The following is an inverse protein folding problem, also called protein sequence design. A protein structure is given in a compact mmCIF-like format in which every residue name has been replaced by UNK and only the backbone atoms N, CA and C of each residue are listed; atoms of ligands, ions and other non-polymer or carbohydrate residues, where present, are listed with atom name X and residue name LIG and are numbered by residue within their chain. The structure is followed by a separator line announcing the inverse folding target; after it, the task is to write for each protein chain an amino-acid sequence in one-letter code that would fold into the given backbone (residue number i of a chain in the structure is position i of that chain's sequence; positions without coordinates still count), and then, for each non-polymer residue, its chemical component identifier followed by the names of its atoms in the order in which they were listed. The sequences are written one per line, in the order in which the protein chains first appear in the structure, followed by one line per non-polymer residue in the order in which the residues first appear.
data_IF_647854187047
#
_entry.id   IF_647854187047
#
_cell.length_a   1.000
_cell.length_b   1.000
_cell.length_c   1.000
_cell.angle_alpha   90.00
_cell.angle_beta   90.00
_cell.angle_gamma   90.00
#
_symmetry.space_group_name_H-M   'P 1'
#
loop_
_entity.id
_entity.type
_entity.pdbx_description
1 polymer ?
#
# COMPACT_ATOMS: atom_id res chain seq x y z
N UNK A 1 -2.57 -31.65 -10.10
CA UNK A 1 -3.24 -30.78 -9.82
C UNK A 1 -2.66 -29.38 -9.25
N UNK A 2 -3.30 -28.70 -9.80
CA UNK A 2 -2.10 -26.88 -9.25
C UNK A 2 -3.08 -26.84 -7.95
N UNK A 3 -1.89 -27.24 -7.09
CA UNK A 3 -2.46 -26.19 -5.78
C UNK A 3 -3.47 -24.91 -5.84
N UNK A 4 -4.57 -24.76 -5.33
CA UNK A 4 -5.47 -23.35 -4.98
C UNK A 4 -4.23 -22.46 -4.91
N UNK A 5 -3.74 -21.39 -5.50
CA UNK A 5 -2.82 -20.40 -5.37
C UNK A 5 -3.53 -19.48 -4.44
N UNK A 6 -2.65 -19.03 -3.64
CA UNK A 6 -3.03 -18.16 -1.97
C UNK A 6 -3.08 -17.24 -2.83
N UNK A 7 -4.68 -16.27 -2.16
CA UNK A 7 -4.60 -14.85 -2.87
C UNK A 7 -2.87 -13.57 -2.74
N UNK A 8 -2.77 -13.18 -3.32
CA UNK A 8 -2.04 -12.43 -3.71
C UNK A 8 -2.30 -11.24 -2.76
N UNK A 9 -1.52 -10.67 -1.62
CA UNK A 9 -1.68 -9.09 -1.15
C UNK A 9 -0.52 -8.38 -1.00
N UNK A 10 -0.39 -7.27 -2.01
CA UNK A 10 0.21 -5.85 -1.82
C UNK A 10 0.16 -4.97 -0.16
N UNK A 11 0.64 -4.81 0.06
CA UNK A 11 0.16 -3.74 1.41
C UNK A 11 1.17 -2.07 1.03
N UNK A 12 0.53 -1.52 0.62
CA UNK A 12 1.12 -0.05 0.46
C UNK A 12 0.76 0.60 1.32
N UNK A 13 1.63 0.99 2.77
CA UNK A 13 1.90 1.69 3.37
C UNK A 13 2.81 3.20 3.36
N UNK A 14 2.86 4.08 4.25
CA UNK A 14 3.58 4.92 4.58
C UNK A 14 4.42 4.86 5.71
N UNK A 15 5.83 5.74 5.33
CA UNK A 15 6.85 4.86 6.38
C UNK A 15 6.75 6.68 7.61
N UNK A 16 5.24 6.41 8.38
CA UNK A 16 5.36 7.52 9.36
C UNK A 16 5.94 7.25 10.59
N UNK A 17 5.99 5.91 11.16
CA UNK A 17 6.79 6.31 12.51
C UNK A 17 6.92 4.87 12.83
N UNK A 18 8.16 4.77 13.49
CA UNK A 18 8.26 3.26 13.49
C UNK A 18 7.02 2.30 14.35
N UNK A 19 6.45 2.65 14.99
CA UNK A 19 4.92 1.73 15.67
C UNK A 19 4.07 1.80 14.58
N UNK A 20 4.34 2.51 13.36
CA UNK A 20 3.40 2.38 12.30
C UNK A 20 4.08 1.17 11.73
N UNK A 21 5.22 1.48 11.42
CA UNK A 21 5.63 0.09 10.43
C UNK A 21 5.50 -0.89 11.11
N UNK A 22 5.97 -1.15 12.39
CA UNK A 22 5.70 -2.42 13.24
C UNK A 22 4.18 -2.73 13.43
N UNK A 23 3.04 -2.17 13.57
CA UNK A 23 2.25 -2.45 13.19
C UNK A 23 1.28 -3.54 11.43
N UNK A 24 2.04 -2.31 10.41
CA UNK A 24 1.94 -3.04 9.39
C UNK A 24 2.61 -4.54 9.29
N UNK A 25 3.97 -4.42 9.70
CA UNK A 25 4.26 -5.58 9.52
C UNK A 25 3.61 -7.06 10.62
N UNK A 26 2.94 -6.83 11.89
CA UNK A 26 2.01 -7.26 12.12
C UNK A 26 0.48 -8.04 11.41
N UNK A 27 0.53 -6.87 10.69
CA UNK A 27 -0.59 -7.50 9.65
C UNK A 27 -0.23 -7.96 8.86
N UNK A 28 0.93 -7.93 8.36
CA UNK A 28 1.68 -8.81 7.09
C UNK A 28 1.68 -10.15 7.62
N UNK A 29 2.54 -10.53 8.66
CA UNK A 29 2.58 -11.41 8.90
C UNK A 29 1.36 -12.28 9.88
N UNK A 30 0.02 -11.53 10.10
CA UNK A 30 -1.26 -12.08 10.92
C UNK A 30 -1.76 -12.86 9.28
N UNK A 31 -1.71 -11.58 8.33
CA UNK A 31 -1.81 -12.15 6.89
C UNK A 31 -1.51 -13.43 6.31
N UNK A 32 -0.18 -13.96 6.54
CA UNK A 32 0.73 -14.44 5.75
C UNK A 32 0.43 -15.97 6.59
N UNK A 33 -0.27 -15.62 8.11
CA UNK A 33 -0.37 -16.86 8.85
C UNK A 33 -1.88 -17.42 8.57
N UNK A 34 -2.71 -16.63 7.83
CA UNK A 34 -3.85 -16.94 7.27
C UNK A 34 -3.92 -17.23 5.97
N UNK A 35 -2.73 -17.60 5.33
CA UNK A 35 -2.45 -17.86 4.13
C UNK A 35 -2.16 -16.73 3.00
N UNK A 36 -2.63 -15.97 3.21
CA UNK A 36 -2.18 -15.19 2.14
C UNK A 36 -0.79 -15.20 1.91
N UNK A 37 -0.13 -14.65 0.46
CA UNK A 37 0.96 -14.20 -0.31
C UNK A 37 1.17 -12.97 -0.17
N UNK A 38 1.52 -12.05 0.95
CA UNK A 38 1.71 -10.98 1.55
C UNK A 38 3.40 -10.35 0.98
N UNK A 39 3.08 -9.20 -0.47
CA UNK A 39 3.81 -8.42 -0.79
C UNK A 39 4.45 -7.68 0.66
N UNK A 40 5.25 -7.11 0.97
CA UNK A 40 5.79 -5.70 2.13
C UNK A 40 7.28 -5.53 1.17
N UNK A 41 7.41 -4.22 1.19
CA UNK A 41 9.04 -4.00 0.95
C UNK A 41 9.94 -3.77 2.10
N UNK A 42 9.44 -4.36 3.55
CA UNK A 42 9.97 -4.69 4.69
C UNK A 42 11.01 -6.59 4.67
N UNK A 43 10.30 -7.16 4.20
CA UNK A 43 10.55 -8.38 3.47
C UNK A 43 11.79 -8.45 2.15
N UNK A 44 12.04 -7.19 1.68
CA UNK A 44 12.78 -7.12 0.99
C UNK A 44 14.29 -7.23 0.92
N UNK A 45 15.24 -7.95 1.32
CA UNK A 45 16.54 -7.72 1.68
C UNK A 45 17.57 -8.81 0.27
N UNK A 46 18.67 -7.87 -0.38
CA UNK A 46 18.87 -6.73 -0.20
C UNK A 46 17.91 -6.04 -1.01
N UNK A 47 17.82 -4.56 -1.13
CA UNK A 47 17.22 -3.82 -1.75
C UNK A 47 16.96 -4.05 -3.32
N UNK A 48 16.09 -4.12 -4.02
CA UNK A 48 15.66 -4.81 -5.15
C UNK A 48 16.56 -3.48 -6.46
N UNK A 49 17.82 -4.51 -7.05
CA UNK A 49 17.95 -3.87 -8.56
C UNK A 49 17.58 -3.11 -9.19
N UNK A 50 16.50 -3.34 -9.59
CA UNK A 50 15.15 -2.53 -10.54
C UNK A 50 14.60 -0.75 -9.93
N UNK A 51 15.32 -0.68 -8.24
CA UNK A 51 14.80 0.48 -7.60
C UNK A 51 13.40 0.08 -6.80
N UNK A 52 13.29 0.93 -5.73
CA UNK A 52 11.73 0.62 -5.32
C UNK A 52 10.28 1.32 -6.31
N UNK A 53 10.96 2.25 -6.93
CA UNK A 53 9.68 2.70 -7.88
C UNK A 53 9.22 1.61 -8.75
N UNK A 54 9.98 1.05 -9.84
CA UNK A 54 9.74 -0.20 -10.58
C UNK A 54 9.25 -0.89 -9.36
N UNK A 55 10.20 -1.47 -8.24
CA UNK A 55 9.63 -2.86 -7.66
C UNK A 55 8.24 -2.40 -6.81
N UNK A 56 7.72 -1.36 -6.64
CA UNK A 56 6.32 -1.11 -6.23
C UNK A 56 5.54 -1.39 -7.51
N UNK A 57 5.82 -0.03 -8.59
CA UNK A 57 4.90 -0.64 -9.76
C UNK A 57 4.70 -2.05 -10.23
N UNK A 58 5.26 -2.83 -10.27
CA UNK A 58 5.75 -4.28 -10.85
C UNK A 58 4.29 -4.95 -9.84
N UNK A 59 4.37 -4.70 -8.32
CA UNK A 59 3.96 -5.55 -7.27
C UNK A 59 2.87 -5.12 -7.22
N UNK A 60 2.25 -3.83 -7.36
CA UNK A 60 1.15 -3.51 -7.46
C UNK A 60 0.14 -4.21 -8.50
N UNK A 61 0.46 -4.27 -9.40
CA UNK A 61 0.04 -4.75 -10.98
C UNK A 61 0.02 -6.29 -10.80
N UNK A 62 0.85 -7.12 -9.85
CA UNK A 62 1.05 -8.30 -9.69
C UNK A 62 -0.18 -8.94 -8.72
N UNK A 63 -0.28 -8.13 -7.87
CA UNK A 63 -1.21 -8.44 -6.59
C UNK A 63 -2.20 -8.39 -6.86
N UNK A 64 -3.32 -9.02 -6.43
CA UNK A 64 -4.42 -9.57 -6.32
C UNK A 64 -5.63 -8.56 -5.60
N UNK A 65 -4.60 -8.53 -4.23
CA UNK A 65 -5.04 -7.20 -3.45
C UNK A 65 -3.97 -6.65 -3.58
N UNK A 66 -5.01 -4.81 -2.81
CA UNK A 66 -3.78 -4.15 -2.54
C UNK A 66 -4.48 -3.45 -1.10
N UNK A 67 -3.69 -3.76 -0.48
CA UNK A 67 -4.07 -3.25 1.17
C UNK A 67 -3.29 -1.85 1.29
N UNK A 68 -4.47 -0.96 0.99
CA UNK A 68 -3.77 0.52 1.74
C UNK A 68 -3.74 0.77 3.10
N UNK A 69 -2.69 1.15 3.61
CA UNK A 69 -2.42 1.10 5.09
C UNK A 69 -2.73 3.24 5.05
N UNK A 70 -4.37 3.22 5.44
CA UNK A 70 -4.52 5.14 5.20
C UNK A 70 -3.96 5.16 6.63
N UNK A 71 -3.08 6.39 6.87
CA UNK A 71 -2.72 7.48 7.65
C UNK A 71 -3.10 9.09 7.09
N UNK A 72 -3.13 10.08 7.83
CA UNK A 72 -3.04 11.32 7.27
C UNK A 72 -1.86 11.44 6.22
N UNK A 73 -0.78 11.30 6.57
CA UNK A 73 0.25 11.34 5.66
C UNK A 73 0.32 10.26 4.15
N UNK A 74 -0.27 9.04 4.34
CA UNK A 74 0.01 8.11 3.17
C UNK A 74 -1.04 9.16 2.54
N UNK A 75 -2.48 9.57 2.46
CA UNK A 75 -2.97 10.64 2.01
C UNK A 75 -2.15 11.50 1.09
N UNK A 76 -2.15 12.39 2.11
CA UNK A 76 -1.29 13.41 1.57
C UNK A 76 -0.29 13.05 0.51
N UNK A 77 0.33 11.96 0.58
CA UNK A 77 1.47 11.82 -0.25
C UNK A 77 0.53 11.19 -1.47
N UNK A 78 -0.39 10.17 -1.31
CA UNK A 78 -0.81 9.51 -2.73
C UNK A 78 -1.50 10.68 -3.69
N UNK A 79 -2.35 11.84 -2.71
CA UNK A 79 -2.95 13.18 -3.28
C UNK A 79 -1.59 13.63 -3.95
N UNK A 80 -0.45 13.70 -4.19
CA UNK A 80 0.11 14.75 -4.15
C UNK A 80 0.22 16.07 -3.24
N UNK A 81 0.15 16.05 -2.26
CA UNK A 81 -0.31 17.19 -1.00
C UNK A 81 1.01 17.35 -0.13
N UNK A 82 1.87 16.56 -0.38
CA UNK A 82 3.43 16.28 0.19
C UNK A 82 3.99 17.62 0.19
N UNK A 83 5.14 17.90 1.03
CA UNK A 83 5.41 19.29 0.84
C UNK A 83 6.84 18.72 -0.11
N UNK A 84 7.41 19.18 -1.27
CA UNK A 84 8.93 18.51 -2.23
C UNK A 84 9.98 18.89 -0.82
N UNK A 85 10.21 17.15 -0.69
CA UNK A 85 12.04 16.66 0.02
C UNK A 85 11.49 16.33 1.17
N UNK A 86 10.16 16.41 2.02
CA UNK A 86 9.86 15.35 3.12
C UNK A 86 9.43 13.61 2.46
N UNK A 87 10.01 13.25 2.52
CA UNK A 87 10.06 11.37 2.79
C UNK A 87 10.72 10.59 1.37
N UNK A 88 11.26 9.62 1.88
CA UNK A 88 11.79 8.48 0.76
C UNK A 88 10.58 7.57 0.09
N UNK A 89 9.65 8.13 0.54
CA UNK A 89 8.49 6.67 0.36
C UNK A 89 7.41 7.76 0.05
N UNK A 90 6.55 6.83 -1.30
CA UNK A 90 5.48 7.15 -2.07
C UNK A 90 5.27 8.49 -2.50
N UNK A 91 6.26 9.14 -3.45
CA UNK A 91 5.35 9.72 -4.63
C UNK A 91 5.11 8.86 -5.72
N UNK A 92 3.87 8.51 -5.06
CA UNK A 92 3.36 7.48 -6.44
C UNK A 92 2.21 8.44 -7.11
N UNK A 93 2.35 9.15 -8.26
CA UNK A 93 1.38 9.38 -8.85
C UNK A 93 0.05 8.96 -9.08
N UNK A 94 -0.97 9.65 -8.23
CA UNK A 94 -2.03 8.80 -7.96
C UNK A 94 -2.62 8.48 -8.47
N UNK A 95 -2.58 8.80 -10.16
CA UNK A 95 -2.81 8.33 -11.32
C UNK A 95 -3.28 6.95 -11.52
N UNK A 96 -2.32 6.56 -11.02
CA UNK A 96 -2.03 4.94 -11.41
C UNK A 96 -2.93 3.97 -10.31
N UNK A 97 -3.03 4.85 -9.12
CA UNK A 97 -4.18 4.11 -8.13
C UNK A 97 -5.99 4.28 -8.95
N UNK A 98 -5.96 5.66 -9.45
CA UNK A 98 -7.41 6.06 -9.47
C UNK A 98 -7.82 6.27 -11.23
N UNK A 99 -6.63 5.55 -11.80
CA UNK A 99 -6.94 5.63 -13.58
C UNK A 99 -7.24 4.16 -13.71
N UNK A 100 -7.04 3.47 -13.28
CA UNK A 100 -7.29 2.18 -13.51
C UNK A 100 -9.02 1.99 -12.38
N UNK A 101 -9.96 2.32 -13.12
CA UNK A 101 -11.37 2.59 -11.97
C UNK A 101 -11.05 1.36 -10.50
N UNK A 102 -11.37 2.15 -9.51
CA UNK A 102 -11.22 1.03 -8.49
C UNK A 102 -13.10 0.93 -8.83
N UNK A 103 -12.93 -0.73 -9.76
CA UNK A 103 -13.50 -1.25 -10.03
C UNK A 103 -13.77 -2.01 -8.43
N UNK A 104 -14.15 -1.35 -7.38
CA UNK A 104 -14.62 -1.82 -6.04
C UNK A 104 -13.80 -3.42 -5.22
N UNK A 105 -12.82 -3.70 -5.91
CA UNK A 105 -12.72 -5.30 -5.68
C UNK A 105 -11.19 -5.21 -4.95
N UNK A 106 -10.31 -4.76 -5.54
CA UNK A 106 -8.43 -5.15 -5.44
C UNK A 106 -8.31 -4.19 -4.43
N UNK A 107 -8.53 -2.73 -4.65
CA UNK A 107 -8.01 -2.05 -3.37
C UNK A 107 -8.90 -1.86 -2.23
N UNK A 108 -8.75 -2.45 -0.88
CA UNK A 108 -8.71 -2.54 0.02
C UNK A 108 -8.14 -1.61 1.39
N UNK A 109 -9.36 -0.28 1.43
CA UNK A 109 -8.80 0.74 2.25
C UNK A 109 -8.44 0.15 3.67
N UNK A 110 -7.09 -0.05 4.67
CA UNK A 110 -7.12 -0.46 5.87
C UNK A 110 -6.80 0.92 7.07
N UNK A 111 -7.90 0.80 8.12
CA UNK A 111 -7.45 1.90 9.13
C UNK A 111 -6.94 1.23 10.38
N UNK A 112 -5.54 1.29 10.66
CA UNK A 112 -4.39 0.43 11.57
C UNK A 112 -4.48 1.34 12.45
N UNK A 113 -4.60 2.67 12.95
CA UNK A 113 -3.94 3.48 13.61
C UNK A 113 -5.13 3.84 14.84
N UNK A 114 -4.88 3.95 15.87
CA UNK A 114 -5.99 4.30 17.02
C UNK A 114 -5.98 5.69 16.30
N UNK A 115 -7.24 6.65 15.97
CA UNK A 115 -7.48 8.37 15.67
C UNK A 115 -7.35 8.23 14.14
N UNK A 116 -7.34 6.96 13.34
CA UNK A 116 -7.48 6.82 12.05
C UNK A 116 -8.87 6.87 11.79
N UNK A 117 -9.01 8.21 10.37
CA UNK A 117 -10.40 8.35 10.67
C UNK A 117 -10.87 8.27 8.69
N UNK A 118 -11.75 8.15 8.44
CA UNK A 118 -12.49 7.86 7.43
C UNK A 118 -11.89 8.69 6.34
N UNK A 119 -11.41 10.10 6.33
CA UNK A 119 -11.26 11.28 6.12
C UNK A 119 -9.12 11.04 5.72
N UNK A 120 -9.23 9.51 5.90
CA UNK A 120 -7.61 9.49 5.59
C UNK A 120 -7.88 8.80 4.74
N UNK A 121 -9.29 7.96 3.67
CA UNK A 121 -8.71 7.21 2.66
C UNK A 121 -8.67 8.47 1.63
N UNK A 122 -8.14 8.23 0.58
CA UNK A 122 -7.50 8.58 -0.40
C UNK A 122 -9.10 8.77 -1.61
N UNK A 123 -9.32 9.66 -1.76
CA UNK A 123 -10.97 9.77 -2.51
C UNK A 123 -10.25 10.33 -4.22
N UNK A 124 -10.96 9.65 -5.19
CA UNK A 124 -11.04 10.53 -6.39
C UNK A 124 -10.77 11.57 -6.87
N UNK A 125 -10.15 12.36 -7.13
CA UNK A 125 -10.23 14.09 -7.62
C UNK A 125 -10.95 14.36 -8.55
N UNK A 126 -11.28 13.33 -9.42
CA UNK A 126 -12.12 13.53 -10.25
C UNK A 126 -13.74 13.14 -9.99
N UNK A 127 -14.09 14.01 -9.24
CA UNK A 127 -15.60 14.12 -9.00
C UNK A 127 -15.66 15.78 -9.08
N UNK A 128 -15.37 16.55 -9.70
CA UNK A 128 -16.36 17.80 -10.48
C UNK A 128 -16.49 17.34 -12.28
#
# INVERSE_FOLDING_TARGET
MADPKSPSAFISYSHDSAEHAARVLDLADALCDGGIDVILDRYVHPAPAEGWPRWMERNLDAAQFVLMVCTATYRRRVMGEEEPGKGHGVRWEGSLIYNDKPSGSRFIPILLLPGSESAHIPSNPVSQ
#
